data_IF_796087368594
#
_entry.id   IF_796087368594
#
_cell.length_a   1.000
_cell.length_b   1.000
_cell.length_c   1.000
_cell.angle_alpha   90.00
_cell.angle_beta   90.00
_cell.angle_gamma   90.00
#
_symmetry.space_group_name_H-M   'P 1'
#
loop_
_entity.id
_entity.type
_entity.pdbx_description
1 polymer ?
#
# COMPACT_ATOMS: atom_id res chain seq x y z
N UNK A 1 1.09 6.36 11.40
CA UNK A 1 0.01 6.99 10.36
C UNK A 1 -0.09 6.07 9.42
N UNK A 2 -1.61 5.99 9.02
CA UNK A 2 -1.85 5.35 7.92
C UNK A 2 -2.54 5.87 7.04
N UNK A 3 -2.11 6.00 5.36
CA UNK A 3 -2.92 7.45 5.23
C UNK A 3 -3.81 6.72 4.31
N UNK A 4 -5.16 7.70 3.81
CA UNK A 4 -5.80 6.94 2.79
C UNK A 4 -5.75 7.86 1.26
N UNK A 5 -5.26 6.94 0.39
CA UNK A 5 -5.00 7.39 -0.68
C UNK A 5 -5.96 7.63 -1.79
N UNK A 6 -6.42 8.50 -2.25
CA UNK A 6 -7.52 9.00 -3.62
C UNK A 6 -6.55 9.88 -4.59
N UNK A 7 -7.34 9.59 -5.84
CA UNK A 7 -7.26 9.93 -7.26
C UNK A 7 -6.80 11.53 -6.59
N UNK A 8 -7.19 12.58 -5.85
CA UNK A 8 -7.06 14.02 -5.72
C UNK A 8 -5.49 13.72 -4.55
N UNK A 9 -5.22 12.81 -4.16
CA UNK A 9 -3.66 13.41 -3.03
C UNK A 9 -2.75 12.13 -3.68
N UNK A 10 -2.82 11.25 -4.40
CA UNK A 10 -1.96 10.19 -5.07
C UNK A 10 -0.60 11.09 -5.64
N UNK A 11 -1.12 11.84 -6.40
CA UNK A 11 0.38 12.01 -7.19
C UNK A 11 1.22 12.50 -6.01
N UNK A 12 0.89 13.75 -4.82
CA UNK A 12 1.20 14.64 -3.90
C UNK A 12 1.66 13.46 -3.17
N UNK A 13 1.35 12.87 -2.31
CA UNK A 13 1.87 11.90 -1.78
C UNK A 13 2.22 10.64 -1.79
N UNK A 14 2.33 9.81 -3.26
CA UNK A 14 2.22 8.67 -3.17
C UNK A 14 3.55 8.83 -4.39
N UNK A 15 3.46 9.57 -5.51
CA UNK A 15 4.19 9.87 -6.78
C UNK A 15 5.44 10.89 -6.51
N UNK A 16 5.14 11.97 -5.69
CA UNK A 16 6.08 13.05 -5.23
C UNK A 16 6.46 12.97 -3.77
N UNK A 17 6.48 11.73 -3.40
CA UNK A 17 6.84 11.20 -1.85
C UNK A 17 8.15 11.12 -1.61
N UNK A 18 8.90 11.60 -0.77
CA UNK A 18 10.59 11.92 -0.52
C UNK A 18 10.80 10.21 0.30
N UNK A 19 9.91 9.42 0.85
CA UNK A 19 9.86 8.55 1.04
C UNK A 19 9.40 7.57 0.52
N UNK A 20 9.73 6.15 0.73
CA UNK A 20 9.46 5.14 -0.21
C UNK A 20 7.87 4.95 0.31
N UNK A 21 6.85 4.45 0.05
CA UNK A 21 5.35 4.20 -0.35
C UNK A 21 5.17 2.69 -0.30
N UNK A 22 4.66 2.47 0.58
CA UNK A 22 3.39 1.24 0.43
C UNK A 22 2.32 1.34 -0.10
N UNK A 23 0.74 0.82 -1.17
CA UNK A 23 0.25 1.25 -1.15
C UNK A 23 -0.97 -0.18 -1.12
N UNK A 24 -1.81 -0.34 -0.35
CA UNK A 24 -2.76 -1.46 0.11
C UNK A 24 -4.29 -1.15 -0.50
N UNK A 25 -4.09 -1.91 -2.30
CA UNK A 25 -5.42 -2.15 -2.64
C UNK A 25 -6.40 -2.88 -2.03
N UNK A 26 -7.62 -2.47 -2.07
CA UNK A 26 -8.67 -3.16 -1.20
C UNK A 26 -9.77 -2.93 -0.83
N UNK A 27 -11.30 -3.62 -0.76
CA UNK A 27 -12.32 -2.60 -0.68
C UNK A 27 -13.32 -3.40 0.70
N UNK A 28 -13.98 -3.20 1.19
CA UNK A 28 -14.59 -3.50 2.31
C UNK A 28 -15.70 -4.60 2.71
N UNK A 29 -15.53 -5.20 1.09
CA UNK A 29 -16.75 -6.78 0.96
C UNK A 29 -15.78 -7.81 1.30
N UNK A 30 -14.36 -7.62 0.78
CA UNK A 30 -13.24 -8.66 0.75
C UNK A 30 -12.60 -9.11 2.43
N UNK A 31 -12.85 -10.16 2.27
CA UNK A 31 -12.71 -11.42 3.52
C UNK A 31 -11.33 -11.05 4.12
N UNK A 32 -9.60 -10.85 2.72
CA UNK A 32 -8.55 -10.96 2.68
C UNK A 32 -8.30 -9.65 3.35
N UNK A 33 -8.49 -8.67 2.92
CA UNK A 33 -8.40 -7.58 2.81
C UNK A 33 -8.77 -6.78 4.41
N UNK A 34 -10.15 -7.32 4.99
CA UNK A 34 -10.40 -6.87 6.59
C UNK A 34 -9.14 -7.38 7.21
N UNK A 35 -8.69 -9.17 7.30
CA UNK A 35 -7.54 -9.92 8.20
C UNK A 35 -6.45 -8.59 7.79
N UNK A 36 -5.78 -8.26 7.06
CA UNK A 36 -4.86 -7.22 6.55
C UNK A 36 -5.16 -6.39 7.38
N UNK A 37 -6.31 -5.53 7.44
CA UNK A 37 -6.16 -4.39 8.04
C UNK A 37 -5.46 -4.05 9.35
N UNK A 38 -5.77 -4.62 10.60
CA UNK A 38 -4.67 -4.89 11.95
C UNK A 38 -3.11 -4.49 11.40
N UNK A 39 -3.08 -5.54 10.41
CA UNK A 39 -1.22 -5.57 10.34
C UNK A 39 -1.29 -4.74 9.14
N UNK A 40 -1.73 -3.68 8.47
CA UNK A 40 -1.42 -2.21 7.39
C UNK A 40 -1.28 -1.44 8.33
N UNK A 41 -2.36 -1.67 9.65
CA UNK A 41 -2.20 -0.29 10.99
C UNK A 41 -1.03 -0.33 11.78
N UNK A 42 -0.57 -1.80 11.73
CA UNK A 42 0.25 -1.77 12.59
C UNK A 42 1.63 -1.31 12.15
N UNK A 43 1.75 -1.76 11.07
CA UNK A 43 2.98 -1.82 10.00
C UNK A 43 3.66 0.28 9.60
N UNK A 44 2.00 0.58 9.71
CA UNK A 44 1.99 2.50 9.43
C UNK A 44 2.62 2.94 10.49
N UNK A 45 2.09 2.56 12.11
CA UNK A 45 2.55 2.96 13.33
C UNK A 45 4.74 2.40 13.12
N UNK A 46 4.64 1.12 12.94
CA UNK A 46 5.58 0.73 13.46
C UNK A 46 7.07 1.54 12.33
N UNK A 47 6.25 2.19 10.78
CA UNK A 47 7.37 2.56 9.66
C UNK A 47 7.39 3.96 9.62
N UNK A 48 6.30 4.88 10.66
CA UNK A 48 5.97 6.10 10.44
C UNK A 48 7.47 6.90 10.48
N UNK A 49 7.38 7.70 9.41
CA UNK A 49 8.37 8.81 8.84
C UNK A 49 9.21 8.46 8.09
N UNK A 50 9.33 6.69 8.14
CA UNK A 50 10.44 6.21 7.45
C UNK A 50 10.17 5.81 6.11
N UNK A 51 8.43 4.75 6.14
CA UNK A 51 7.70 4.32 4.70
C UNK A 51 6.32 4.81 5.02
N UNK A 52 6.31 5.11 4.10
CA UNK A 52 4.79 6.08 3.98
C UNK A 52 3.00 4.79 3.66
N UNK A 53 2.64 4.38 4.55
CA UNK A 53 1.90 3.33 4.77
C UNK A 53 0.48 4.10 4.08
N UNK A 54 0.21 3.79 3.19
CA UNK A 54 -1.89 3.67 3.12
C UNK A 54 -2.27 3.09 2.10
N UNK A 55 -3.65 3.21 1.84
CA UNK A 55 -4.51 2.66 1.41
C UNK A 55 -5.39 3.00 0.50
N UNK A 56 -6.23 2.64 -0.55
CA UNK A 56 -6.92 2.83 -1.65
C UNK A 56 -7.98 1.76 -1.88
N UNK A 57 -9.29 2.41 -1.59
CA UNK A 57 -10.39 1.77 -1.84
C UNK A 57 -10.67 1.47 -3.60
N UNK A 58 -10.76 -0.07 -3.88
CA UNK A 58 -11.16 0.05 -5.03
C UNK A 58 -12.13 0.62 -5.58
N UNK A 59 -13.26 0.61 -4.92
CA UNK A 59 -14.57 0.68 -5.29
C UNK A 59 -14.21 2.30 -5.30
N UNK A 60 -14.25 3.12 -4.70
CA UNK A 60 -13.99 4.69 -4.27
C UNK A 60 -13.18 4.96 -5.66
N UNK A 61 -12.19 4.43 -5.49
CA UNK A 61 -11.01 4.65 -6.43
C UNK A 61 -10.77 3.80 -7.52
N UNK A 62 -11.78 4.03 -8.86
CA UNK A 62 -11.66 2.73 -9.72
C UNK A 62 -10.71 3.34 -11.19
N UNK A 63 -10.13 4.03 -11.23
CA UNK A 63 -9.39 4.94 -11.90
C UNK A 63 -7.70 4.18 -11.38
N UNK A 64 -7.18 4.61 -9.79
CA UNK A 64 -6.60 4.09 -9.42
C UNK A 64 -6.02 2.68 -9.82
N UNK A 65 -7.08 1.77 -9.30
CA UNK A 65 -6.89 0.66 -9.72
C UNK A 65 -6.77 0.10 -10.80
N UNK A 66 -7.53 0.62 -11.99
CA UNK A 66 -7.05 -0.06 -13.29
C UNK A 66 -5.62 0.81 -13.72
N UNK A 67 -5.18 1.97 -13.03
CA UNK A 67 -4.20 1.98 -13.57
C UNK A 67 -2.49 1.20 -13.31
N UNK A 68 -3.01 0.85 -11.90
CA UNK A 68 -2.41 -0.21 -11.40
C UNK A 68 -2.44 -1.63 -11.64
N UNK A 69 -3.37 -1.67 -12.56
CA UNK A 69 -3.77 -3.53 -13.47
C UNK A 69 -4.11 -4.12 -12.58
N UNK A 70 -4.97 -3.50 -11.00
CA UNK A 70 -5.47 -4.62 -9.96
C UNK A 70 -6.72 -5.19 -10.69
N UNK A 71 -6.42 -6.42 -10.34
CA UNK A 71 -7.43 -7.80 -10.74
C UNK A 71 -8.03 -8.54 -9.80
N UNK A 72 -7.25 -8.38 -8.63
CA UNK A 72 -7.46 -9.43 -7.37
C UNK A 72 -6.70 -8.53 -6.40
N UNK A 73 -7.86 -8.50 -4.94
CA UNK A 73 -7.46 -7.92 -3.62
C UNK A 73 -7.30 -8.76 -2.49
N UNK A 74 -6.59 -8.22 -1.84
CA UNK A 74 -5.64 -7.20 -1.23
C UNK A 74 -4.62 -7.16 -2.62
N UNK A 75 -4.18 -6.32 -2.86
CA UNK A 75 -3.06 -6.19 -3.87
C UNK A 75 -1.65 -4.67 -3.35
N UNK A 76 -0.77 -5.11 -3.03
CA UNK A 76 0.16 -4.44 -2.25
C UNK A 76 1.18 -3.92 -3.53
N UNK A 77 1.21 -2.53 -3.77
CA UNK A 77 2.59 -1.92 -4.47
C UNK A 77 3.83 -1.41 -3.53
N UNK A 78 4.73 -1.52 -4.12
CA UNK A 78 5.89 -1.00 -3.28
C UNK A 78 6.38 0.39 -4.35
N UNK A 79 6.51 1.41 -3.86
CA UNK A 79 6.95 2.43 -4.92
C UNK A 79 7.91 3.23 -4.21
N UNK A 80 9.19 3.47 -4.89
CA UNK A 80 10.46 4.52 -4.41
C UNK A 80 10.46 5.23 -5.56
N UNK A 81 10.61 6.38 -4.98
CA UNK A 81 11.29 7.82 -5.78
C UNK A 81 10.33 7.70 -7.32
N UNK A 82 9.28 7.12 -6.74
CA UNK A 82 8.07 7.60 -7.91
C UNK A 82 7.59 6.27 -9.35
N UNK A 83 8.19 5.05 -8.65
CA UNK A 83 8.46 4.28 -9.75
C UNK A 83 7.78 3.12 -8.92
N UNK A 84 7.48 1.82 -9.32
CA UNK A 84 6.75 1.00 -9.10
C UNK A 84 8.17 -0.44 -8.40
N UNK A 85 8.47 -0.89 -7.78
CA UNK A 85 9.69 -1.70 -7.15
C UNK A 85 9.29 -2.79 -7.01
N UNK A 86 8.14 -3.10 -6.37
CA UNK A 86 7.64 -4.12 -6.16
C UNK A 86 6.45 -4.41 -6.46
N UNK A 87 5.43 -5.88 -6.11
CA UNK A 87 4.76 -5.94 -5.58
C UNK A 87 4.21 -6.88 -5.03
N UNK A 88 2.91 -7.19 -4.83
CA UNK A 88 2.44 -8.71 -4.22
C UNK A 88 0.81 -8.79 -3.89
N UNK A 89 0.48 -10.04 -3.98
CA UNK A 89 -0.85 -10.19 -4.19
C UNK A 89 -1.70 -10.85 -3.31
N UNK A 90 -2.86 -10.73 -2.21
CA UNK A 90 -3.21 -11.54 -1.43
C UNK A 90 -2.91 -11.23 0.48
N UNK A 91 -3.46 -12.07 0.71
CA UNK A 91 -2.96 -11.63 2.20
C UNK A 91 -1.57 -12.04 2.93
N UNK A 92 -0.75 -11.98 4.06
CA UNK A 92 0.08 -12.59 4.52
C UNK A 92 0.65 -12.34 5.77
N UNK A 93 0.90 -12.95 6.34
CA UNK A 93 1.25 -12.63 8.03
C UNK A 93 2.36 -11.27 7.65
N UNK A 94 2.30 -10.97 9.33
CA UNK A 94 2.78 -9.63 9.91
C UNK A 94 4.54 -9.80 9.35
N UNK A 95 5.37 -11.18 9.58
CA UNK A 95 6.64 -11.10 9.63
C UNK A 95 6.86 -11.23 7.91
N UNK A 96 6.03 -11.52 6.95
CA UNK A 96 6.26 -11.68 5.53
C UNK A 96 5.92 -10.06 5.05
N UNK A 97 4.92 -9.43 5.11
CA UNK A 97 5.09 -7.92 4.96
C UNK A 97 5.84 -7.16 5.62
N UNK A 98 6.55 -7.32 6.96
CA UNK A 98 7.59 -6.84 7.33
C UNK A 98 8.62 -6.62 6.49
N UNK A 99 8.95 -7.85 6.58
CA UNK A 99 10.08 -7.73 5.54
C UNK A 99 10.46 -7.52 4.08
N UNK A 100 9.14 -7.14 3.18
CA UNK A 100 9.19 -6.69 2.19
C UNK A 100 9.01 -5.24 2.35
N UNK A 101 8.01 -4.56 3.67
CA UNK A 101 8.90 -3.24 3.53
C UNK A 101 10.06 -2.69 3.74
N UNK A 102 10.43 -3.74 4.84
CA UNK A 102 11.95 -3.47 5.03
C UNK A 102 13.05 -3.21 3.84
N UNK A 103 12.61 -4.26 3.13
CA UNK A 103 13.50 -3.82 1.51
C UNK A 103 13.43 -2.90 0.78
N UNK A 104 12.67 -1.95 1.00
CA UNK A 104 12.42 -0.78 0.34
C UNK A 104 13.18 -0.02 1.29
N UNK A 105 13.76 0.24 1.89
CA UNK A 105 14.78 0.63 2.68
C UNK A 105 16.21 0.75 2.50
N UNK A 106 16.24 -0.57 1.55
CA UNK A 106 17.78 -0.79 1.26
C UNK A 106 17.99 0.13 -0.07
N UNK A 107 18.87 0.19 -0.26
CA UNK A 107 19.59 1.14 -1.13
C UNK A 107 20.02 -0.28 -2.88
#
# INVERSE_FOLDING_TARGET
MEYQFTKENFNEEVMNSDIPVMVDFYADWCGPCQMMMPIVEEMAEKYDGKVKIGKVNTDQQPSLAGQFGVMSIPSFFFIKDGKVVGSAVGGMNKNALASKIDALMEN
#
